data_IF_501598965194
#
_entry.id   IF_501598965194
#
_cell.length_a   1.000
_cell.length_b   1.000
_cell.length_c   1.000
_cell.angle_alpha   90.00
_cell.angle_beta   90.00
_cell.angle_gamma   90.00
#
_symmetry.space_group_name_H-M   'P 1'
#
loop_
_entity.id
_entity.type
_entity.pdbx_description
1 polymer ?
#
# COMPACT_ATOMS: atom_id res chain seq x y z
N UNK A 1 -13.13 9.78 -9.19
CA UNK A 1 -12.70 10.43 -8.09
C UNK A 1 -11.83 10.14 -7.69
N UNK A 2 -10.76 11.09 -7.68
CA UNK A 2 -9.16 11.28 -7.25
C UNK A 2 -8.70 11.36 -5.50
N UNK A 3 -9.14 10.26 -4.82
CA UNK A 3 -9.71 10.86 -3.47
C UNK A 3 -8.51 9.97 -2.58
N UNK A 4 -6.90 10.97 -2.46
CA UNK A 4 -6.04 11.04 -1.56
C UNK A 4 -6.06 9.73 -0.77
N UNK A 5 -5.34 8.74 -0.31
CA UNK A 5 -5.61 8.35 0.58
C UNK A 5 -3.99 7.82 1.52
N UNK A 6 -3.57 8.46 3.13
CA UNK A 6 -2.73 8.80 3.79
C UNK A 6 -2.47 7.64 4.60
N UNK A 7 -1.94 6.37 4.13
CA UNK A 7 -1.85 5.03 5.02
C UNK A 7 -0.86 4.75 5.88
N UNK A 8 -0.70 4.67 7.46
CA UNK A 8 0.78 4.63 8.13
C UNK A 8 0.81 3.05 7.78
N UNK A 9 1.83 2.78 7.15
CA UNK A 9 2.31 1.58 7.19
C UNK A 9 3.54 1.12 7.91
N UNK A 10 2.70 0.37 8.89
CA UNK A 10 3.80 -0.14 10.08
C UNK A 10 4.28 -1.68 10.12
N UNK A 11 5.72 -1.88 9.99
CA UNK A 11 5.58 -3.48 9.81
C UNK A 11 5.59 -3.77 11.92
N UNK A 12 4.73 -4.60 12.05
CA UNK A 12 5.08 -5.78 13.11
C UNK A 12 6.73 -6.38 13.02
N UNK A 13 6.57 -7.49 13.79
CA UNK A 13 7.55 -8.79 13.96
C UNK A 13 7.68 -9.75 12.86
N UNK A 14 8.51 -10.40 13.31
CA UNK A 14 8.62 -11.37 12.14
C UNK A 14 9.07 -10.89 10.97
N UNK A 15 8.46 -11.71 9.67
CA UNK A 15 7.93 -11.11 8.40
C UNK A 15 7.63 -10.25 7.69
N UNK A 16 7.49 -9.04 9.03
CA UNK A 16 6.54 -7.86 8.59
C UNK A 16 7.65 -6.52 7.96
N UNK A 17 8.79 -6.64 7.68
CA UNK A 17 9.83 -6.00 7.03
C UNK A 17 10.11 -6.55 5.64
N UNK A 18 9.54 -7.82 5.53
CA UNK A 18 9.61 -8.82 3.87
C UNK A 18 8.58 -8.90 3.60
N UNK A 19 7.78 -8.47 3.81
CA UNK A 19 5.94 -8.12 2.93
C UNK A 19 5.10 -7.06 3.10
N UNK A 20 5.75 -6.35 3.66
CA UNK A 20 4.77 -4.66 3.70
C UNK A 20 5.50 -4.14 2.47
N UNK A 21 6.84 -4.24 2.04
CA UNK A 21 6.87 -3.87 0.37
C UNK A 21 5.94 -4.18 -0.27
N UNK A 22 5.57 -5.70 -0.04
CA UNK A 22 4.85 -6.50 -1.36
C UNK A 22 3.38 -5.63 -1.28
N UNK A 23 2.86 -5.72 -0.10
CA UNK A 23 1.50 -4.90 -0.06
C UNK A 23 1.13 -3.67 -0.20
N UNK A 24 2.51 -2.35 -0.21
CA UNK A 24 2.31 -1.15 -0.95
C UNK A 24 2.38 -1.38 -2.46
N UNK A 25 3.64 -2.19 -2.83
CA UNK A 25 3.23 -2.41 -4.46
C UNK A 25 1.17 -2.88 -4.96
N UNK A 26 1.35 -3.77 -4.31
CA UNK A 26 -0.23 -4.04 -4.98
C UNK A 26 -0.93 -2.65 -4.65
N UNK A 27 -1.59 -2.51 -3.32
CA UNK A 27 -2.37 -0.61 -3.28
C UNK A 27 -1.37 -0.01 -4.16
N UNK A 28 -0.20 0.26 -5.04
CA UNK A 28 -0.02 1.32 -6.04
C UNK A 28 -0.90 0.84 -7.10
N UNK A 29 -0.45 -0.23 -7.59
CA UNK A 29 -0.97 -1.05 -8.41
C UNK A 29 -3.01 -0.92 -8.61
N UNK A 30 -3.49 -1.55 -7.42
CA UNK A 30 -4.85 -0.83 -7.32
C UNK A 30 -5.69 0.48 -7.69
N UNK A 31 -4.49 1.39 -6.91
CA UNK A 31 -4.59 2.65 -7.01
C UNK A 31 -4.29 3.30 -8.68
N UNK A 32 -3.20 3.13 -9.69
CA UNK A 32 -3.65 3.05 -11.15
C UNK A 32 -4.67 2.68 -11.32
N UNK A 33 -5.23 1.26 -11.30
CA UNK A 33 -6.29 0.35 -12.27
C UNK A 33 -7.45 1.10 -12.02
N UNK A 34 -8.05 1.93 -10.98
CA UNK A 34 -9.06 2.13 -10.12
C UNK A 34 -9.15 3.42 -10.27
N UNK A 35 -8.33 4.40 -10.85
CA UNK A 35 -8.27 6.11 -10.47
C UNK A 35 -8.37 6.60 -8.93
N UNK A 36 -7.35 5.71 -8.39
CA UNK A 36 -7.02 6.63 -6.91
C UNK A 36 -5.81 7.47 -6.71
N UNK A 37 -5.45 7.93 -5.80
CA UNK A 37 -4.57 8.40 -5.62
C UNK A 37 -3.61 8.50 -4.22
#
# INVERSE_FOLDING_TARGET
MNKTLRIAAIPGDGIGKEVLPEGVRVLQAAAERWGWR
#
